data_IF_008077798155
#
_entry.id   IF_008077798155
#
_cell.length_a   1.000
_cell.length_b   1.000
_cell.length_c   1.000
_cell.angle_alpha   90.00
_cell.angle_beta   90.00
_cell.angle_gamma   90.00
#
_symmetry.space_group_name_H-M   'P 1'
#
loop_
_entity.id
_entity.type
_entity.pdbx_description
1 polymer ?
#
# COMPACT_ATOMS: atom_id res chain seq x y z
N UNK A 1 -7.57 24.09 -24.51
CA UNK A 1 -9.35 23.88 -23.63
C UNK A 1 -9.34 22.77 -23.54
N UNK A 2 -9.47 21.77 -24.70
CA UNK A 2 -9.40 20.24 -24.70
C UNK A 2 -9.31 19.58 -23.47
N UNK A 3 -7.84 19.48 -23.93
CA UNK A 3 -7.12 18.99 -22.99
C UNK A 3 -7.11 19.30 -21.17
N UNK A 4 -7.31 20.41 -20.58
CA UNK A 4 -7.42 20.69 -19.50
C UNK A 4 -9.18 19.89 -18.97
N UNK A 5 -10.28 20.26 -20.00
CA UNK A 5 -11.61 19.28 -19.77
C UNK A 5 -10.98 18.04 -19.53
N UNK A 6 -10.17 17.18 -20.30
CA UNK A 6 -9.70 15.60 -20.40
C UNK A 6 -9.09 15.63 -19.47
N UNK A 7 -8.55 16.67 -18.45
CA UNK A 7 -7.95 16.30 -17.07
C UNK A 7 -9.04 15.96 -15.44
N UNK A 8 -9.57 17.29 -15.97
CA UNK A 8 -10.57 17.39 -15.08
C UNK A 8 -12.22 16.03 -14.69
N UNK A 9 -12.23 15.69 -16.26
CA UNK A 9 -13.30 14.25 -16.10
C UNK A 9 -12.29 12.92 -15.60
N UNK A 10 -10.77 13.10 -15.74
CA UNK A 10 -10.05 11.94 -15.38
C UNK A 10 -9.80 12.08 -13.56
N UNK A 11 -9.73 13.40 -13.44
CA UNK A 11 -9.68 13.30 -12.06
C UNK A 11 -11.17 13.38 -11.11
N UNK A 12 -12.69 13.57 -12.00
CA UNK A 12 -13.64 13.22 -11.45
C UNK A 12 -13.98 11.84 -10.95
N UNK A 13 -13.34 11.50 -12.36
CA UNK A 13 -13.84 9.51 -12.11
C UNK A 13 -12.54 8.77 -11.27
N UNK A 14 -11.58 9.33 -10.84
CA UNK A 14 -10.62 9.00 -10.02
C UNK A 14 -10.69 9.35 -8.40
N UNK A 15 -12.23 10.66 -8.35
CA UNK A 15 -12.38 10.88 -7.23
C UNK A 15 -13.52 10.01 -6.54
N UNK A 16 -14.42 10.03 -7.62
CA UNK A 16 -15.53 9.06 -7.11
C UNK A 16 -15.35 7.76 -7.02
N UNK A 17 -13.89 6.60 -7.75
CA UNK A 17 -13.68 5.77 -7.76
C UNK A 17 -12.94 5.03 -6.17
N UNK A 18 -11.91 6.80 -5.17
CA UNK A 18 -11.68 6.37 -4.85
C UNK A 18 -12.45 6.11 -3.43
N UNK A 19 -13.27 7.48 -3.27
CA UNK A 19 -14.74 7.48 -2.23
C UNK A 19 -15.46 5.92 -2.28
N UNK A 20 -16.21 5.71 -3.70
CA UNK A 20 -17.15 4.27 -3.68
C UNK A 20 -16.04 2.93 -3.34
N UNK A 21 -14.53 2.86 -3.71
CA UNK A 21 -13.81 1.53 -3.18
C UNK A 21 -13.39 1.97 -1.81
N UNK A 22 -13.53 2.87 -0.89
CA UNK A 22 -13.31 3.44 0.48
C UNK A 22 -14.43 2.74 1.04
N UNK A 23 -15.40 3.36 0.51
CA UNK A 23 -16.91 2.55 1.28
C UNK A 23 -17.40 1.48 0.86
N UNK A 24 -17.41 0.92 0.14
CA UNK A 24 -17.89 -0.32 -0.59
C UNK A 24 -17.05 -1.43 -0.49
N UNK A 25 -16.08 -1.13 -0.84
CA UNK A 25 -15.04 -2.28 -1.10
C UNK A 25 -15.08 -2.46 -2.83
N UNK A 26 -14.31 -3.38 -3.45
CA UNK A 26 -13.91 -3.73 -4.67
C UNK A 26 -15.12 -4.09 -5.32
N UNK A 27 -15.30 -5.02 -4.57
CA UNK A 27 -16.20 -6.36 -5.59
C UNK A 27 -17.75 -5.52 -5.40
N UNK A 28 -17.93 -4.62 -4.33
CA UNK A 28 -19.69 -4.36 -4.45
C UNK A 28 -19.55 -3.04 -5.19
N UNK A 29 -18.54 -2.12 -5.79
CA UNK A 29 -18.34 -1.19 -6.16
C UNK A 29 -18.60 -1.62 -7.98
N UNK A 30 -19.29 -0.77 -8.91
CA UNK A 30 -19.22 -0.63 -10.33
C UNK A 30 -18.78 0.26 -10.82
N UNK A 31 -18.18 0.44 -11.87
CA UNK A 31 -18.19 0.74 -12.99
C UNK A 31 -19.01 2.17 -13.53
N UNK A 32 -20.54 1.68 -13.56
CA UNK A 32 -21.60 1.63 -13.74
C UNK A 32 -22.01 3.12 -12.86
N UNK A 33 -21.61 2.46 -11.25
CA UNK A 33 -22.02 3.56 -10.22
C UNK A 33 -20.85 4.79 -10.09
N UNK A 34 -19.16 4.39 -10.62
CA UNK A 34 -18.47 5.36 -10.65
C UNK A 34 -18.67 6.30 -12.00
N UNK A 35 -18.87 5.95 -13.16
CA UNK A 35 -19.31 6.88 -13.85
C UNK A 35 -20.77 7.78 -13.81
N UNK A 36 -21.43 7.45 -13.01
CA UNK A 36 -22.68 7.63 -12.32
C UNK A 36 -22.34 9.10 -11.60
N UNK A 37 -21.80 8.81 -10.22
CA UNK A 37 -21.26 9.51 -9.54
C UNK A 37 -20.11 10.42 -10.03
N UNK A 38 -19.16 10.27 -10.92
CA UNK A 38 -18.29 11.24 -12.14
C UNK A 38 -19.05 12.45 -12.46
N UNK A 39 -20.30 11.77 -13.05
CA UNK A 39 -21.21 13.10 -14.01
C UNK A 39 -21.16 12.31 -15.42
N UNK A 40 -20.23 11.32 -15.70
CA UNK A 40 -19.51 10.69 -16.98
C UNK A 40 -20.64 9.52 -17.62
N UNK A 41 -20.40 9.17 -18.78
CA UNK A 41 -21.32 8.09 -19.61
C UNK A 41 -19.87 6.93 -19.23
N UNK A 42 -20.61 5.17 -19.05
CA UNK A 42 -19.32 4.42 -19.17
C UNK A 42 -18.44 4.24 -20.00
N UNK A 43 -18.99 4.35 -21.10
CA UNK A 43 -17.89 4.70 -22.25
C UNK A 43 -17.22 5.36 -21.92
N UNK A 44 -17.31 6.96 -21.84
CA UNK A 44 -16.31 7.49 -21.44
C UNK A 44 -15.41 7.04 -20.16
N UNK A 45 -15.73 6.65 -19.47
CA UNK A 45 -14.52 6.07 -18.44
C UNK A 45 -13.91 5.03 -18.62
N UNK A 46 -14.22 4.08 -19.53
CA UNK A 46 -13.64 3.03 -20.66
C UNK A 46 -12.49 3.94 -21.30
N UNK A 47 -12.70 4.81 -21.76
CA UNK A 47 -11.70 5.61 -22.59
C UNK A 47 -10.89 6.11 -21.82
N UNK A 48 -10.64 6.44 -20.63
CA UNK A 48 -9.31 6.41 -19.39
C UNK A 48 -9.16 5.20 -18.74
N UNK A 49 -9.75 4.16 -18.51
CA UNK A 49 -9.20 3.06 -17.81
C UNK A 49 -9.74 2.10 -18.35
N UNK A 50 -9.05 0.94 -18.84
CA UNK A 50 -9.15 -0.08 -19.43
C UNK A 50 -10.28 -1.12 -18.69
N UNK A 51 -10.37 -1.67 -17.17
CA UNK A 51 -10.96 -2.02 -16.80
C UNK A 51 -10.82 -1.78 -15.15
N UNK A 52 -11.88 -2.26 -14.23
CA UNK A 52 -11.83 -1.80 -12.77
C UNK A 52 -10.84 -1.68 -12.28
N UNK A 53 -9.68 -2.89 -12.45
CA UNK A 53 -8.75 -3.10 -11.46
C UNK A 53 -7.50 -2.11 -12.19
N UNK A 54 -7.53 -1.47 -13.16
CA UNK A 54 -7.09 -0.18 -13.77
C UNK A 54 -7.52 0.79 -13.12
N UNK A 55 -8.55 0.92 -12.85
CA UNK A 55 -9.19 2.50 -12.22
C UNK A 55 -8.74 2.02 -10.16
N UNK A 56 -8.69 1.30 -10.03
CA UNK A 56 -8.43 1.12 -8.87
C UNK A 56 -6.82 1.14 -8.70
N UNK A 57 -5.87 0.52 -9.55
CA UNK A 57 -4.28 1.12 -9.29
C UNK A 57 -4.14 2.42 -9.77
N UNK A 58 -5.00 2.85 -10.19
CA UNK A 58 -4.76 4.56 -10.70
C UNK A 58 -4.62 5.69 -9.04
N UNK A 59 -5.72 4.50 -8.38
CA UNK A 59 -6.46 5.20 -7.32
C UNK A 59 -5.41 5.11 -6.13
N UNK A 60 -4.73 4.01 -5.97
CA UNK A 60 -4.24 3.50 -4.99
C UNK A 60 -2.33 3.92 -5.11
N UNK A 61 -2.34 4.21 -6.43
CA UNK A 61 -1.04 4.67 -6.42
C UNK A 61 -0.47 6.33 -5.86
N UNK A 62 -1.16 7.54 -6.11
CA UNK A 62 -1.20 8.14 -5.78
C UNK A 62 -0.68 8.39 -4.32
N UNK A 63 -1.77 7.82 -3.25
CA UNK A 63 -2.17 7.40 -2.02
C UNK A 63 -1.05 6.77 -1.46
N UNK A 64 -0.42 5.57 -1.98
CA UNK A 64 0.59 4.73 -1.59
C UNK A 64 1.76 5.52 -1.50
N UNK A 65 2.10 5.92 -2.70
CA UNK A 65 3.09 6.70 -2.99
C UNK A 65 3.65 7.71 -2.13
N UNK A 66 2.52 8.76 -2.08
CA UNK A 66 2.58 9.63 -0.85
C UNK A 66 2.72 9.32 0.52
N UNK A 67 2.49 7.89 1.12
CA UNK A 67 2.20 7.49 2.29
C UNK A 67 3.31 6.95 2.62
N UNK A 68 4.45 6.36 1.50
CA UNK A 68 5.83 5.64 1.50
C UNK A 68 6.69 7.43 1.57
N UNK A 69 6.90 8.32 1.19
CA UNK A 69 7.28 9.82 0.91
C UNK A 69 6.90 10.00 2.48
N UNK A 70 5.89 10.33 3.27
CA UNK A 70 5.80 10.69 4.77
C UNK A 70 6.45 9.76 5.42
N UNK A 71 6.32 8.32 5.04
CA UNK A 71 7.26 7.22 6.26
C UNK A 71 8.02 7.32 6.10
N UNK A 72 9.17 7.77 4.68
CA UNK A 72 10.66 7.96 4.35
C UNK A 72 11.49 8.71 5.36
N UNK A 73 10.37 10.16 5.07
CA UNK A 73 10.55 11.67 5.56
C UNK A 73 10.84 11.13 7.15
N UNK A 74 9.93 10.64 8.15
CA UNK A 74 10.02 10.29 9.39
C UNK A 74 10.73 9.44 9.52
N UNK A 75 11.13 8.15 8.45
CA UNK A 75 12.41 7.35 9.31
C UNK A 75 13.51 8.07 9.17
N UNK A 76 13.82 8.95 8.62
CA UNK A 76 14.98 9.84 8.31
C UNK A 76 15.48 10.69 9.69
N UNK A 77 14.68 10.69 10.01
CA UNK A 77 14.54 11.26 11.84
C UNK A 77 15.00 10.95 13.01
N UNK A 78 15.37 9.67 12.77
CA UNK A 78 15.90 9.12 13.55
C UNK A 78 16.96 8.82 13.66
N UNK A 79 18.15 8.39 14.49
CA UNK A 79 19.62 8.24 14.36
C UNK A 79 19.57 6.53 14.80
N UNK A 80 19.41 6.52 15.57
CA UNK A 80 19.38 4.86 15.91
C UNK A 80 19.08 3.58 14.98
N UNK A 81 19.22 2.77 14.31
CA UNK A 81 19.26 1.95 12.99
C UNK A 81 17.35 1.20 13.88
N UNK A 82 17.52 0.34 15.35
CA UNK A 82 16.57 0.41 15.92
C UNK A 82 15.20 1.16 15.27
N UNK A 83 15.31 2.03 15.84
CA UNK A 83 14.05 2.91 16.09
C UNK A 83 13.99 3.19 14.19
N UNK A 84 14.95 3.38 13.42
CA UNK A 84 14.24 3.12 11.88
C UNK A 84 13.96 2.22 11.58
N UNK A 85 14.08 0.84 11.89
CA UNK A 85 13.08 -0.46 11.92
C UNK A 85 11.99 -0.57 12.20
N UNK A 86 12.04 0.21 13.41
CA UNK A 86 10.42 -0.16 13.97
C UNK A 86 9.73 0.79 13.22
N UNK A 87 10.47 2.15 13.14
CA UNK A 87 9.31 3.00 12.34
C UNK A 87 8.95 2.65 11.24
N UNK A 88 9.44 2.18 10.35
CA UNK A 88 9.56 1.50 8.91
C UNK A 88 8.61 -0.08 9.11
N UNK A 89 8.55 -0.85 10.03
CA UNK A 89 7.85 -2.06 10.37
C UNK A 89 6.10 -1.01 10.44
N UNK A 90 6.15 -0.20 11.90
CA UNK A 90 5.08 0.16 12.58
C UNK A 90 4.35 1.07 11.31
N UNK A 91 4.89 1.68 10.62
CA UNK A 91 4.61 2.53 8.80
C UNK A 91 3.67 1.48 8.07
N UNK A 92 4.67 0.76 7.70
CA UNK A 92 4.16 -0.31 6.62
C UNK A 92 3.28 -0.95 7.19
N UNK A 93 3.06 -1.87 8.32
CA UNK A 93 1.76 -2.78 8.77
C UNK A 93 0.78 -2.40 9.66
N UNK A 94 1.20 -1.11 10.44
CA UNK A 94 0.38 -0.62 11.33
C UNK A 94 -0.26 0.63 10.33
N UNK A 95 0.38 1.51 10.29
CA UNK A 95 -0.03 3.58 10.30
C UNK A 95 -0.68 3.46 8.65
N UNK A 96 -0.06 2.95 7.47
CA UNK A 96 -0.39 3.00 6.41
C UNK A 96 -1.56 2.72 6.05
N UNK A 97 -1.88 1.26 6.11
CA UNK A 97 -2.95 0.66 5.89
C UNK A 97 -4.18 1.01 7.17
N UNK A 98 -3.90 1.89 7.61
CA UNK A 98 -5.48 2.36 8.81
C UNK A 98 -5.42 3.85 8.00
N UNK A 99 -4.51 4.50 7.18
CA UNK A 99 -5.45 5.72 6.95
C UNK A 99 -6.17 5.64 6.20
N UNK A 100 -6.21 4.32 5.26
CA UNK A 100 -7.99 4.04 4.42
C UNK A 100 -7.54 2.94 4.46
N UNK A 101 -8.02 2.27 5.56
CA UNK A 101 -8.62 0.75 5.45
C UNK A 101 -9.35 0.37 4.56
N UNK A 102 -10.68 0.97 3.60
CA UNK A 102 -11.25 0.94 2.87
C UNK A 102 -10.33 0.41 1.86
N UNK A 103 -9.65 1.50 1.82
CA UNK A 103 -8.81 1.57 -0.01
C UNK A 103 -7.75 0.16 -0.17
N UNK A 104 -7.37 -0.23 1.20
CA UNK A 104 -6.24 -1.27 1.47
C UNK A 104 -7.18 -2.23 1.46
N UNK A 105 -8.83 -2.91 2.29
CA UNK A 105 -9.22 -4.05 1.64
C UNK A 105 -9.60 -4.33 0.60
N UNK A 106 -10.02 -2.99 -0.28
CA UNK A 106 -10.74 -3.43 -2.01
C UNK A 106 -9.19 -3.83 -2.80
N UNK A 107 -8.21 -3.40 -2.22
CA UNK A 107 -6.61 -3.89 -2.99
C UNK A 107 -6.86 -5.36 -2.78
N UNK A 108 -7.04 -5.34 -1.44
CA UNK A 108 -6.38 -7.03 -1.13
C UNK A 108 -7.40 -7.74 -1.87
N UNK A 109 -8.84 -7.55 -2.05
CA UNK A 109 -10.40 -8.23 -2.81
C UNK A 109 -9.75 -8.16 -4.65
N UNK A 110 -9.68 -6.95 -4.67
CA UNK A 110 -8.95 -6.96 -6.31
C UNK A 110 -7.79 -8.40 -6.43
N UNK A 111 -6.49 -8.03 -5.43
CA UNK A 111 -5.54 -9.39 -5.71
C UNK A 111 -6.02 -10.30 -5.57
N UNK A 112 -6.83 -10.93 -4.53
CA UNK A 112 -7.26 -11.94 -4.11
C UNK A 112 -8.43 -12.57 -5.47
N UNK A 113 -8.86 -11.83 -6.40
CA UNK A 113 -9.33 -12.41 -7.58
C UNK A 113 -9.06 -12.14 -8.98
N UNK A 114 -7.83 -11.85 -8.79
CA UNK A 114 -6.97 -11.40 -9.81
C UNK A 114 -6.48 -12.95 -10.40
N UNK A 115 -6.42 -12.98 -11.86
CA UNK A 115 -6.12 -14.15 -13.25
C UNK A 115 -4.68 -14.33 -12.38
N UNK A 116 -4.55 -15.58 -12.12
CA UNK A 116 -2.75 -16.13 -11.72
C UNK A 116 -2.24 -16.29 -13.39
N UNK A 117 -3.48 -16.32 -14.64
CA UNK A 117 -2.12 -16.52 -15.74
C UNK A 117 -1.92 -15.33 -15.91
N UNK A 118 -2.56 -14.38 -15.50
CA UNK A 118 -1.77 -12.40 -16.20
C UNK A 118 -0.97 -12.10 -15.11
N UNK A 119 0.43 -12.73 -15.33
CA UNK A 119 1.63 -12.88 -14.56
C UNK A 119 2.28 -11.15 -14.46
N UNK A 120 1.92 -10.12 -14.60
CA UNK A 120 2.83 -9.37 -14.63
C UNK A 120 2.56 -8.61 -13.31
N UNK A 121 4.57 -8.85 -12.85
CA UNK A 121 4.09 -7.85 -11.57
C UNK A 121 3.45 -6.59 -11.81
N UNK A 122 2.80 -5.61 -10.88
CA UNK A 122 2.28 -4.45 -10.90
C UNK A 122 3.41 -3.38 -10.69
N UNK A 123 3.45 -2.73 -11.26
CA UNK A 123 4.94 -1.91 -11.56
C UNK A 123 4.95 -1.32 -10.31
N UNK A 124 3.73 -1.12 -9.61
CA UNK A 124 3.29 -0.57 -8.02
C UNK A 124 3.86 -1.28 -7.26
N UNK A 125 3.49 -2.60 -7.38
CA UNK A 125 4.29 -3.46 -6.57
C UNK A 125 5.78 -3.32 -6.31
N UNK A 126 6.45 -3.81 -7.94
CA UNK A 126 7.96 -3.37 -7.57
C UNK A 126 8.81 -2.25 -7.05
N UNK A 127 7.69 -0.79 -7.54
CA UNK A 127 7.96 0.47 -7.00
C UNK A 127 8.32 0.41 -5.22
N UNK A 128 7.07 -0.28 -5.07
CA UNK A 128 6.93 -0.25 -3.40
C UNK A 128 7.88 -1.24 -2.58
N UNK A 129 8.39 -2.41 -3.21
CA UNK A 129 9.74 -3.16 -2.86
C UNK A 129 11.06 -2.18 -2.78
N UNK A 130 11.20 -1.96 -3.86
CA UNK A 130 12.57 -1.48 -4.07
C UNK A 130 12.37 0.10 -3.32
N UNK A 131 11.50 0.56 -2.92
CA UNK A 131 10.85 1.89 -1.84
C UNK A 131 11.71 1.82 -0.60
N UNK A 132 11.12 0.36 -0.06
CA UNK A 132 11.33 -0.52 0.84
C UNK A 132 12.61 -0.80 0.97
N UNK A 133 13.15 -1.74 0.24
CA UNK A 133 14.61 -1.65 0.62
C UNK A 133 15.52 -0.87 0.82
N UNK A 134 15.00 0.76 0.18
CA UNK A 134 16.06 1.98 0.22
C UNK A 134 15.96 2.33 1.77
N UNK A 135 14.38 2.29 2.51
CA UNK A 135 14.37 2.47 3.73
C UNK A 135 14.93 1.35 4.60
N UNK A 136 15.04 0.26 4.55
CA UNK A 136 15.71 -0.90 5.06
C UNK A 136 17.45 -0.30 5.15
N UNK A 137 17.72 -0.30 4.28
CA UNK A 137 19.31 0.18 3.84
C UNK A 137 19.71 1.10 5.04
N UNK A 138 18.94 2.07 5.39
CA UNK A 138 19.19 2.86 6.35
C UNK A 138 18.83 2.46 7.56
N UNK A 139 18.67 1.03 7.91
CA UNK A 139 18.49 0.97 9.43
C UNK A 139 19.06 -0.61 9.85
N UNK A 140 19.60 -1.39 8.25
CA UNK A 140 20.07 -2.91 8.41
C UNK A 140 21.90 -2.11 9.10
N UNK A 141 22.34 -3.30 9.06
CA UNK A 141 24.17 -3.30 9.58
C UNK A 141 24.08 -3.52 7.79
N UNK A 142 25.47 -3.09 7.69
CA UNK A 142 26.55 -3.47 6.22
C UNK A 142 26.67 -5.05 5.99
N UNK A 143 27.21 -5.74 7.70
CA UNK A 143 27.63 -7.42 7.80
C UNK A 143 26.65 -7.81 8.11
N UNK A 144 24.89 -7.40 7.57
CA UNK A 144 24.53 -8.82 7.92
C UNK A 144 24.17 -10.09 7.70
N UNK A 145 23.76 -10.98 8.83
CA UNK A 145 24.12 -12.81 8.50
C UNK A 145 22.78 -12.88 7.66
N UNK A 146 21.81 -11.94 7.24
CA UNK A 146 20.65 -12.30 6.44
C UNK A 146 20.85 -11.46 5.49
N UNK A 147 19.88 -12.49 4.02
CA UNK A 147 19.89 -11.92 2.74
C UNK A 147 18.22 -10.92 3.01
N UNK A 148 19.12 -9.24 3.10
CA UNK A 148 18.16 -8.59 3.24
C UNK A 148 17.35 -8.24 1.80
N UNK A 149 17.58 -9.31 0.93
CA UNK A 149 16.79 -8.66 -1.06
C UNK A 149 15.46 -9.06 -0.56
N UNK A 150 15.41 -10.73 0.65
CA UNK A 150 13.89 -11.06 0.81
C UNK A 150 13.03 -10.30 1.77
N UNK A 151 13.48 -9.14 2.37
CA UNK A 151 12.62 -8.52 3.56
C UNK A 151 11.99 -7.92 2.85
N UNK A 152 11.54 -6.81 1.61
CA UNK A 152 10.23 -6.22 0.93
C UNK A 152 9.69 -6.79 1.25
N UNK A 153 9.68 -8.36 0.40
CA UNK A 153 8.65 -9.53 0.16
C UNK A 153 7.80 -9.63 1.25
N UNK A 154 8.97 -10.26 2.96
CA UNK A 154 8.27 -10.50 3.96
C UNK A 154 7.57 -9.37 4.61
N UNK A 155 7.53 -7.83 3.90
CA UNK A 155 7.06 -6.90 4.56
C UNK A 155 5.89 -6.56 3.96
N UNK A 156 6.06 -6.89 2.73
CA UNK A 156 4.68 -6.83 2.00
C UNK A 156 3.85 -8.16 2.04
N UNK A 157 3.92 -9.38 2.59
CA UNK A 157 3.02 -10.60 2.82
C UNK A 157 2.42 -10.25 4.72
N UNK A 158 3.44 -9.35 5.44
CA UNK A 158 2.57 -9.31 6.55
C UNK A 158 1.96 -7.98 6.34
N UNK A 159 2.28 -6.97 5.54
CA UNK A 159 0.96 -5.91 5.25
C UNK A 159 0.04 -7.14 4.92
N UNK A 160 -0.10 -7.64 3.85
CA UNK A 160 -1.45 -8.50 3.47
C UNK A 160 -2.26 -9.02 4.65
N UNK A 161 -1.60 -9.50 5.29
CA UNK A 161 -1.88 -10.53 6.55
C UNK A 161 -2.52 -9.27 7.48
N UNK A 162 -1.88 -8.13 7.65
CA UNK A 162 -2.37 -7.04 8.34
C UNK A 162 -3.60 -6.89 8.51
N UNK A 163 -4.27 -6.44 6.96
CA UNK A 163 -5.68 -5.74 6.44
C UNK A 163 -5.90 -7.00 6.43
N UNK A 164 -6.10 -8.22 6.24
CA UNK A 164 -6.73 -9.21 6.33
C UNK A 164 -7.28 -9.40 8.08
N UNK A 165 -6.65 -9.53 8.78
CA UNK A 165 -6.59 -9.97 10.23
C UNK A 165 -7.37 -8.70 10.44
N UNK A 166 -7.43 -7.37 10.16
CA UNK A 166 -7.85 -6.61 10.78
C UNK A 166 -9.39 -6.76 10.48
N UNK A 167 -9.83 -7.16 8.67
CA UNK A 167 -10.95 -7.45 8.69
C UNK A 167 -11.84 -8.39 9.30
N UNK A 168 -11.11 -9.02 9.92
CA UNK A 168 -11.51 -10.52 10.85
C UNK A 168 -11.60 -10.21 11.93
N UNK A 169 -11.08 -9.07 12.58
CA UNK A 169 -11.00 -8.41 13.79
C UNK A 169 -10.17 -8.97 14.89
N UNK A 170 -9.10 -9.62 14.08
CA UNK A 170 -7.87 -10.29 14.52
C UNK A 170 -6.82 -9.06 14.70
N UNK A 171 -6.99 -8.57 16.32
CA UNK A 171 -6.35 -7.28 16.54
C UNK A 171 -4.83 -8.05 17.08
N UNK A 172 -3.88 -8.60 16.73
CA UNK A 172 -2.36 -8.45 16.72
C UNK A 172 -2.08 -7.84 17.01
N UNK A 173 -1.11 -7.49 18.52
CA UNK A 173 -0.19 -7.03 19.19
C UNK A 173 0.78 -6.54 17.88
N UNK A 174 0.94 -5.67 17.32
CA UNK A 174 1.30 -5.63 15.94
C UNK A 174 2.69 -4.67 16.67
N UNK A 175 2.78 -4.27 18.01
CA UNK A 175 4.00 -3.42 18.65
C UNK A 175 4.99 -4.42 19.52
N UNK A 176 4.23 -5.43 19.82
CA UNK A 176 5.11 -6.85 20.15
C UNK A 176 5.78 -7.72 19.23
N UNK A 177 5.02 -8.17 18.02
CA UNK A 177 5.75 -8.57 16.89
C UNK A 177 6.11 -7.07 16.25
N UNK A 178 7.01 -6.24 16.28
CA UNK A 178 7.53 -5.47 15.65
C UNK A 178 8.84 -5.28 16.65
N UNK A 179 8.80 -5.18 18.11
CA UNK A 179 9.56 -5.42 19.25
C UNK A 179 10.30 -6.59 18.99
N UNK A 180 9.92 -8.07 18.61
CA UNK A 180 10.57 -9.13 18.62
C UNK A 180 10.97 -9.28 17.11
N UNK A 181 11.14 -8.64 15.94
CA UNK A 181 11.75 -8.42 14.66
C UNK A 181 12.82 -7.79 14.56
N UNK A 182 12.79 -6.49 15.63
CA UNK A 182 13.45 -5.66 15.95
C UNK A 182 14.99 -6.47 16.42
N UNK A 183 14.52 -6.90 17.41
CA UNK A 183 15.12 -8.58 18.40
C UNK A 183 16.27 -9.19 17.57
N UNK A 184 15.15 -10.13 16.76
CA UNK A 184 15.27 -11.04 15.41
C UNK A 184 16.82 -10.14 14.72
N UNK A 185 16.45 -9.27 13.82
CA UNK A 185 17.43 -8.56 12.97
C UNK A 185 18.74 -7.48 13.83
N UNK A 186 18.43 -7.16 14.05
CA UNK A 186 19.54 -6.26 15.29
C UNK A 186 19.87 -6.74 16.09
N UNK A 187 19.82 -7.61 16.69
CA UNK A 187 20.13 -8.27 18.38
C UNK A 187 19.33 -7.27 19.48
N UNK A 188 19.31 -8.65 20.70
CA UNK A 188 18.33 -7.52 21.85
C UNK A 188 18.89 -6.66 22.07
N UNK A 189 17.98 -5.56 22.95
CA UNK A 189 18.30 -4.34 23.70
C UNK A 189 19.61 -4.40 24.57
N UNK A 190 20.78 -4.06 24.46
CA UNK A 190 21.28 -4.08 25.62
C UNK A 190 20.28 -3.33 26.86
N UNK A 191 20.64 -3.88 27.69
CA UNK A 191 20.26 -3.75 29.25
C UNK A 191 20.81 -3.08 29.73
N UNK A 192 20.44 -1.56 29.75
CA UNK A 192 21.42 -0.49 30.51
C UNK A 192 20.84 -0.76 32.07
#
# INVERSE_FOLDING_TARGET
>A
MVQVKKKAVRQAILDSAHDLFSEHGYHATTLQEIAERAGVGVSSLYSYFPSKIHLLYAVVEPWQKDAFERLEKRVLKFKAPRERLRAILLGVWRDMPMENIGLANSLMEALASADPTQKKPSPLLKWTEDRLMTMLNTALPENGRVDYEVLPNLFMMAYDGFVINRRLNDLRDIERLTEALCDIILGPREKR
#
